data_IF_375529842383
#
_entry.id   IF_375529842383
#
_cell.length_a   1.000
_cell.length_b   1.000
_cell.length_c   1.000
_cell.angle_alpha   90.00
_cell.angle_beta   90.00
_cell.angle_gamma   90.00
#
_symmetry.space_group_name_H-M   'P 1'
#
loop_
_entity.id
_entity.type
_entity.pdbx_description
1 polymer ?
#
# COMPACT_ATOMS: atom_id res chain seq x y z
N UNK A 1 -49.10 -47.06 5.56
CA UNK A 1 -49.22 -46.34 6.51
C UNK A 1 -47.89 -45.16 5.76
N UNK A 2 -48.43 -44.34 5.13
CA UNK A 2 -46.93 -43.65 4.89
C UNK A 2 -46.85 -41.78 5.90
N UNK A 3 -45.45 -42.43 6.63
CA UNK A 3 -44.91 -41.43 7.62
C UNK A 3 -44.44 -40.36 6.75
N UNK A 4 -44.98 -39.23 6.41
CA UNK A 4 -44.88 -37.55 6.00
C UNK A 4 -43.93 -37.16 7.11
N UNK A 5 -42.67 -36.81 7.15
CA UNK A 5 -41.95 -36.14 7.92
C UNK A 5 -42.27 -34.85 7.94
N UNK A 6 -42.48 -33.93 8.56
CA UNK A 6 -42.86 -32.60 8.86
C UNK A 6 -41.23 -32.11 8.55
N UNK A 7 -41.38 -31.21 7.57
CA UNK A 7 -40.11 -30.47 6.84
C UNK A 7 -40.85 -29.23 7.95
N UNK A 8 -39.81 -29.03 9.04
CA UNK A 8 -39.43 -27.89 9.30
C UNK A 8 -39.35 -26.51 8.43
N UNK A 9 -40.25 -25.19 8.68
CA UNK A 9 -39.97 -24.26 7.84
C UNK A 9 -38.86 -23.17 7.59
N UNK A 10 -37.96 -23.46 9.30
CA UNK A 10 -36.59 -22.97 9.58
C UNK A 10 -35.58 -23.74 8.71
N UNK A 11 -35.68 -24.84 8.48
CA UNK A 11 -34.35 -25.42 7.56
C UNK A 11 -33.94 -24.38 6.64
N UNK A 12 -34.32 -24.32 6.05
CA UNK A 12 -34.21 -23.50 4.48
C UNK A 12 -33.12 -22.02 4.62
N UNK A 13 -34.04 -21.07 5.44
CA UNK A 13 -33.65 -19.72 5.99
C UNK A 13 -32.38 -19.75 6.91
N UNK A 14 -32.40 -20.68 7.96
CA UNK A 14 -31.05 -20.97 8.76
C UNK A 14 -29.81 -21.42 7.80
N UNK A 15 -30.10 -22.38 7.10
CA UNK A 15 -29.16 -22.84 6.04
C UNK A 15 -28.62 -21.84 5.17
N UNK A 16 -29.78 -20.81 4.56
CA UNK A 16 -28.52 -19.51 4.23
C UNK A 16 -28.22 -18.70 4.39
N UNK A 17 -28.85 -18.40 6.07
CA UNK A 17 -27.91 -17.75 7.28
C UNK A 17 -26.21 -18.21 7.75
N UNK A 18 -26.38 -19.59 7.35
CA UNK A 18 -25.17 -20.13 7.74
C UNK A 18 -24.38 -20.23 6.58
N UNK A 19 -24.84 -20.22 5.39
CA UNK A 19 -23.61 -20.44 4.19
C UNK A 19 -23.16 -18.62 3.84
N UNK A 20 -24.62 -17.54 4.15
CA UNK A 20 -23.66 -16.17 4.24
C UNK A 20 -22.81 -15.46 5.57
N UNK A 21 -22.83 -16.61 6.35
CA UNK A 21 -21.98 -16.23 7.66
C UNK A 21 -20.88 -17.25 7.14
N UNK A 22 -20.93 -18.06 6.69
CA UNK A 22 -19.08 -18.47 6.24
C UNK A 22 -18.66 -18.30 4.80
N UNK A 23 -19.95 -17.37 4.32
CA UNK A 23 -18.88 -16.72 3.18
C UNK A 23 -18.22 -15.43 3.69
N UNK A 24 -18.99 -14.74 4.52
CA UNK A 24 -18.60 -13.44 5.22
C UNK A 24 -17.16 -13.91 5.95
N UNK A 25 -17.14 -15.03 6.63
CA UNK A 25 -15.92 -15.46 7.61
C UNK A 25 -14.80 -15.71 6.90
N UNK A 26 -15.25 -16.21 5.32
CA UNK A 26 -14.25 -16.44 4.60
C UNK A 26 -13.80 -15.45 3.55
N UNK A 27 -14.38 -14.38 3.55
CA UNK A 27 -14.21 -12.97 3.26
C UNK A 27 -12.93 -12.56 3.75
N UNK A 28 -13.28 -12.05 4.98
CA UNK A 28 -12.79 -11.38 6.11
C UNK A 28 -11.68 -12.11 6.23
N UNK A 29 -11.28 -13.39 6.07
CA UNK A 29 -10.56 -14.32 6.18
C UNK A 29 -9.40 -14.02 5.05
N UNK A 30 -9.82 -14.41 3.96
CA UNK A 30 -8.70 -14.14 2.67
C UNK A 30 -8.60 -12.32 2.56
N UNK A 31 -9.35 -11.33 2.88
CA UNK A 31 -8.89 -10.20 2.80
C UNK A 31 -7.78 -9.87 3.38
N UNK A 32 -7.83 -10.38 4.63
CA UNK A 32 -6.75 -9.79 5.74
C UNK A 32 -5.34 -10.45 5.03
N UNK A 33 -5.34 -12.20 4.45
CA UNK A 33 -4.31 -12.33 4.18
C UNK A 33 -3.99 -12.06 2.55
N UNK A 34 -4.93 -11.84 2.06
CA UNK A 34 -4.13 -11.24 0.70
C UNK A 34 -3.41 -9.44 0.86
N UNK A 35 -3.94 -9.05 1.65
CA UNK A 35 -3.43 -7.43 2.42
C UNK A 35 -1.94 -8.18 2.87
N UNK A 36 -1.77 -8.72 3.90
CA UNK A 36 -0.69 -9.46 4.16
C UNK A 36 0.70 -9.88 3.35
N UNK A 37 -0.07 -10.31 2.02
CA UNK A 37 0.81 -10.98 1.06
C UNK A 37 1.31 -9.85 0.37
N UNK A 38 0.59 -8.54 0.06
CA UNK A 38 0.57 -7.63 -0.91
C UNK A 38 1.67 -6.97 0.21
N UNK A 39 1.56 -6.53 1.81
CA UNK A 39 1.88 -5.95 2.05
C UNK A 39 2.93 -5.98 3.57
N UNK A 40 3.51 -7.12 3.85
CA UNK A 40 3.70 -7.45 4.72
C UNK A 40 4.71 -7.16 5.73
N UNK A 41 4.75 -5.69 5.65
CA UNK A 41 5.51 -4.56 6.35
C UNK A 41 4.10 -3.56 6.82
N UNK A 42 2.90 -3.92 7.16
CA UNK A 42 1.92 -3.15 8.05
C UNK A 42 1.98 -2.42 9.12
N UNK A 43 3.39 -2.97 9.83
CA UNK A 43 3.95 -2.30 11.08
C UNK A 43 5.42 -2.60 10.66
N UNK A 44 5.85 -1.82 10.34
CA UNK A 44 7.39 -2.20 10.24
C UNK A 44 7.91 -1.99 11.46
N UNK A 45 9.19 -3.18 11.54
CA UNK A 45 10.08 -3.60 12.41
C UNK A 45 10.99 -1.93 12.43
N UNK A 46 11.20 -2.23 13.66
CA UNK A 46 12.40 -0.47 13.84
C UNK A 46 12.72 -1.31 15.05
N UNK A 47 14.35 -1.33 14.42
CA UNK A 47 15.06 -1.83 16.04
C UNK A 47 16.32 -0.60 15.28
N UNK A 48 15.97 0.33 16.38
CA UNK A 48 17.23 1.57 17.20
C UNK A 48 16.27 2.59 15.77
N UNK A 49 17.31 2.81 15.16
CA UNK A 49 17.05 3.98 13.86
C UNK A 49 17.24 2.96 12.43
N UNK A 50 17.24 1.74 12.45
CA UNK A 50 17.06 0.92 11.21
C UNK A 50 15.42 0.69 11.28
N UNK A 51 15.41 0.93 9.79
CA UNK A 51 13.69 0.40 9.24
C UNK A 51 14.09 -0.91 8.76
N UNK A 52 13.59 -2.37 8.88
CA UNK A 52 13.59 -3.49 8.35
C UNK A 52 12.65 -4.04 8.04
N UNK A 53 12.37 -3.97 5.98
CA UNK A 53 11.00 -4.86 5.23
C UNK A 53 11.69 -6.32 4.94
N UNK A 54 10.80 -6.33 4.94
CA UNK A 54 10.32 -7.84 4.05
C UNK A 54 9.65 -7.65 2.82
N UNK A 55 10.48 -8.36 1.95
CA UNK A 55 9.79 -8.34 0.69
C UNK A 55 8.24 -9.58 0.26
N UNK A 56 7.80 -8.45 -0.32
CA UNK A 56 6.14 -9.30 -0.63
C UNK A 56 6.54 -10.57 -2.05
N UNK A 57 5.35 -11.43 -2.14
CA UNK A 57 5.34 -12.42 -2.84
C UNK A 57 5.77 -12.39 -4.08
N UNK A 58 5.65 -10.94 -4.60
CA UNK A 58 6.04 -10.22 -5.81
C UNK A 58 7.85 -9.70 -6.17
N UNK A 59 8.58 -9.98 -5.16
CA UNK A 59 9.59 -9.26 -5.10
C UNK A 59 9.68 -7.75 -4.73
N UNK A 60 8.94 -7.30 -4.57
CA UNK A 60 8.56 -5.60 -4.15
C UNK A 60 8.57 -5.81 -2.62
N UNK A 61 9.19 -4.35 -1.77
CA UNK A 61 9.20 -3.98 -0.53
C UNK A 61 8.07 -3.14 -0.65
N UNK A 62 6.80 -3.45 0.25
CA UNK A 62 5.65 -2.37 0.12
C UNK A 62 5.58 -2.58 1.94
N UNK A 63 5.26 -1.34 1.94
CA UNK A 63 5.69 -1.06 4.00
C UNK A 63 3.92 0.02 3.96
N UNK A 64 3.65 0.07 5.05
CA UNK A 64 2.71 1.18 5.60
C UNK A 64 3.34 2.81 6.22
N UNK A 65 2.69 3.39 6.03
CA UNK A 65 3.85 4.71 6.19
C UNK A 65 2.66 5.74 6.60
N UNK A 66 3.07 6.97 6.82
CA UNK A 66 2.02 8.21 7.25
C UNK A 66 2.44 9.50 6.07
N UNK A 67 1.94 10.02 5.14
CA UNK A 67 2.03 11.34 4.64
C UNK A 67 1.10 12.24 5.02
N UNK A 68 1.85 13.68 5.24
CA UNK A 68 1.62 15.06 6.00
C UNK A 68 0.02 13.89 6.90
N UNK A 69 0.61 12.65 8.14
CA UNK A 69 -0.05 12.56 9.20
C UNK A 69 -0.98 11.69 8.04
N UNK A 70 -1.37 11.69 7.39
CA UNK A 70 -2.34 10.25 6.99
C UNK A 70 -1.81 8.84 6.63
N UNK A 71 -2.42 7.75 6.70
CA UNK A 71 -1.99 7.16 6.46
C UNK A 71 -2.24 6.51 4.88
N UNK A 72 -0.63 5.87 4.46
CA UNK A 72 -0.56 5.77 3.08
C UNK A 72 0.29 4.11 2.88
N UNK A 73 0.06 3.39 1.73
CA UNK A 73 1.06 1.96 1.00
C UNK A 73 1.82 3.00 0.91
N UNK A 74 3.36 2.43 0.68
CA UNK A 74 4.33 2.81 0.36
C UNK A 74 4.98 1.62 -0.30
N UNK A 75 5.18 1.72 -1.59
CA UNK A 75 6.32 0.77 -2.45
C UNK A 75 7.59 1.34 -2.62
N UNK A 76 8.75 0.58 -2.38
CA UNK A 76 10.05 1.28 -2.81
C UNK A 76 10.29 1.05 -4.08
N UNK A 77 10.75 1.78 -4.87
CA UNK A 77 10.88 2.15 -6.25
C UNK A 77 12.01 2.68 -7.21
N UNK A 78 13.52 1.91 -6.80
CA UNK A 78 14.52 2.24 -7.31
C UNK A 78 14.27 2.74 -9.08
N UNK A 79 13.63 2.21 -9.11
CA UNK A 79 13.58 2.99 -11.08
C UNK A 79 12.92 4.21 -11.63
N UNK A 80 12.12 4.80 -9.82
CA UNK A 80 11.44 5.82 -10.03
C UNK A 80 12.53 6.93 -9.73
N UNK A 81 12.60 8.37 -10.19
CA UNK A 81 13.36 8.77 -9.95
C UNK A 81 12.76 9.71 -8.54
N UNK A 82 11.51 10.39 -8.86
CA UNK A 82 10.87 11.38 -8.44
C UNK A 82 9.85 10.16 -7.56
N UNK A 83 9.32 10.07 -6.47
CA UNK A 83 8.32 9.65 -5.50
C UNK A 83 7.09 9.97 -6.56
N UNK A 84 6.06 9.47 -6.67
CA UNK A 84 5.05 9.47 -7.26
C UNK A 84 4.01 9.09 -6.66
N UNK A 85 2.77 9.99 -6.65
CA UNK A 85 1.83 10.07 -5.81
C UNK A 85 0.70 9.55 -6.78
N UNK A 86 -0.78 8.61 -6.77
CA UNK A 86 -1.87 8.69 -7.26
C UNK A 86 -2.31 10.34 -7.43
N UNK A 87 -2.75 10.40 -8.12
CA UNK A 87 -3.26 11.56 -8.55
C UNK A 87 -5.07 11.99 -7.41
N UNK A 88 -5.25 11.13 -7.69
CA UNK A 88 -7.14 10.68 -6.86
C UNK A 88 -6.60 10.85 -5.16
N UNK A 89 -5.44 10.67 -4.55
CA UNK A 89 -5.25 10.55 -3.40
C UNK A 89 -4.66 12.47 -2.83
N UNK A 90 -4.53 12.97 -4.02
CA UNK A 90 -4.05 14.21 -3.64
C UNK A 90 -4.81 15.10 -2.35
N UNK A 91 -6.24 15.52 -2.45
CA UNK A 91 -7.12 16.35 -2.05
C UNK A 91 -6.93 15.59 -0.18
N UNK A 92 -6.80 14.36 -0.33
CA UNK A 92 -7.37 13.43 0.83
C UNK A 92 -5.60 13.69 2.20
N UNK A 93 -4.35 13.82 1.03
CA UNK A 93 -3.06 13.90 1.31
C UNK A 93 -2.72 15.07 1.42
N UNK A 94 -4.39 16.19 1.55
CA UNK A 94 -3.62 18.38 1.63
C UNK A 94 -2.13 18.15 0.66
N UNK A 95 -2.44 17.40 -0.51
CA UNK A 95 -1.75 17.86 -1.76
C UNK A 95 -2.07 18.92 -2.67
N UNK A 96 -1.36 19.31 -3.00
CA UNK A 96 -1.72 20.70 -4.51
C UNK A 96 -0.92 20.28 -5.58
N UNK A 97 -1.72 20.18 -6.72
CA UNK A 97 -1.13 20.42 -8.05
C UNK A 97 -0.36 21.35 -8.37
N UNK A 98 0.81 21.28 -8.89
CA UNK A 98 1.89 22.50 -9.47
C UNK A 98 1.78 22.40 -11.03
N UNK A 99 2.72 22.92 -11.32
CA UNK A 99 3.17 22.65 -12.82
C UNK A 99 3.23 21.36 -13.38
N UNK A 100 2.53 20.97 -14.38
CA UNK A 100 2.52 20.16 -15.45
C UNK A 100 3.75 19.28 -15.71
N UNK A 101 4.36 18.30 -16.33
CA UNK A 101 5.35 17.97 -16.75
C UNK A 101 5.60 16.46 -16.71
N UNK A 102 6.25 16.22 -18.08
CA UNK A 102 6.54 14.44 -19.44
C UNK A 102 7.32 13.69 -17.87
N UNK A 103 6.49 12.73 -17.65
CA UNK A 103 7.41 11.43 -17.26
C UNK A 103 7.36 10.65 -18.02
N UNK A 104 8.73 10.04 -18.05
CA UNK A 104 8.46 8.53 -19.56
C UNK A 104 8.42 7.38 -18.56
N UNK A 105 7.83 6.54 -18.31
CA UNK A 105 7.55 5.24 -17.87
C UNK A 105 7.48 3.79 -18.59
N UNK A 106 7.37 2.75 -18.01
CA UNK A 106 7.38 1.62 -18.87
C UNK A 106 5.98 1.47 -20.28
N UNK A 107 5.08 1.65 -19.28
CA UNK A 107 4.01 2.23 -20.37
C UNK A 107 3.63 3.37 -20.96
N UNK A 108 4.97 4.20 -21.36
CA UNK A 108 5.26 5.62 -21.74
C UNK A 108 5.17 6.94 -21.30
N UNK A 109 4.96 8.03 -21.90
CA UNK A 109 5.02 9.20 -21.62
C UNK A 109 3.69 9.51 -20.64
N UNK A 110 3.38 10.32 -19.46
CA UNK A 110 2.56 10.58 -18.87
C UNK A 110 2.84 12.09 -18.22
N UNK A 111 2.10 13.09 -18.39
CA UNK A 111 2.02 13.78 -18.08
C UNK A 111 1.34 13.87 -16.31
N UNK A 112 2.43 14.72 -15.82
CA UNK A 112 1.98 14.51 -14.19
C UNK A 112 2.37 16.16 -13.62
N UNK A 113 2.19 15.81 -12.53
CA UNK A 113 2.11 17.69 -11.50
C UNK A 113 2.92 17.58 -10.76
N UNK A 114 3.93 18.28 -10.35
CA UNK A 114 4.58 18.89 -9.14
C UNK A 114 3.87 18.95 -8.10
N UNK A 115 4.33 18.04 -6.90
CA UNK A 115 3.47 18.62 -5.72
C UNK A 115 4.65 18.18 -4.42
N UNK A 116 4.74 18.92 -3.41
CA UNK A 116 5.80 18.25 -2.09
C UNK A 116 5.29 17.62 -1.01
N UNK A 117 5.56 16.88 -0.37
CA UNK A 117 5.28 16.38 0.76
C UNK A 117 5.88 16.89 2.04
N UNK A 118 5.09 17.43 2.73
CA UNK A 118 5.62 17.99 4.06
C UNK A 118 6.62 17.16 4.99
N UNK A 119 5.64 15.89 5.35
CA UNK A 119 6.41 14.75 5.92
C UNK A 119 6.11 13.26 5.83
N UNK A 120 6.88 12.84 5.43
CA UNK A 120 7.16 10.99 5.12
C UNK A 120 7.62 10.93 6.36
N UNK A 121 6.98 9.53 6.93
CA UNK A 121 7.22 9.10 8.39
C UNK A 121 7.04 7.40 7.62
N UNK A 122 7.73 6.57 8.28
CA UNK A 122 7.98 5.03 8.25
C UNK A 122 8.26 4.28 9.24
N UNK A 123 7.98 4.06 9.81
CA UNK A 123 8.30 2.88 11.64
C UNK A 123 9.35 4.45 12.07
N UNK A 124 10.82 4.32 12.12
CA UNK A 124 11.47 5.67 13.10
C UNK A 124 12.00 6.12 11.88
N UNK A 125 11.95 6.22 10.61
CA UNK A 125 12.47 7.02 9.52
C UNK A 125 11.14 8.44 9.13
N UNK A 126 11.83 9.57 9.78
CA UNK A 126 11.07 10.25 8.59
C UNK A 126 11.62 11.21 7.80
N UNK A 127 11.03 11.41 7.02
CA UNK A 127 11.79 12.46 5.46
C UNK A 127 10.68 14.05 5.87
N UNK A 128 11.57 14.79 5.52
CA UNK A 128 10.94 16.25 5.23
C UNK A 128 11.26 16.84 4.08
N UNK A 129 10.14 17.79 3.33
CA UNK A 129 9.73 18.73 2.39
C UNK A 129 10.05 17.94 1.35
N UNK A 130 9.54 16.44 0.85
CA UNK A 130 10.31 15.59 -0.09
C UNK A 130 9.31 15.85 -1.70
N UNK A 131 10.13 15.87 -2.32
CA UNK A 131 9.29 16.70 -3.66
C UNK A 131 8.52 15.43 -4.27
N UNK A 132 7.57 15.76 -4.68
CA UNK A 132 7.00 14.92 -5.54
C UNK A 132 6.23 15.03 -6.81
N UNK A 133 5.29 14.29 -7.09
CA UNK A 133 4.71 13.95 -7.86
C UNK A 133 2.74 13.73 -8.39
N UNK A 134 2.32 14.39 -8.68
CA UNK A 134 1.08 13.90 -8.56
C UNK A 134 0.97 12.76 -10.35
N UNK A 135 0.39 11.69 -10.59
CA UNK A 135 0.11 10.62 -11.11
C UNK A 135 -1.29 10.81 -11.66
N UNK A 136 -2.04 10.88 -12.74
CA UNK A 136 -3.05 10.60 -13.00
C UNK A 136 -3.17 9.67 -13.61
N UNK A 137 -2.08 9.10 -14.32
CA UNK A 137 -2.07 7.50 -15.01
C UNK A 137 -2.12 5.84 -13.90
N UNK A 138 -1.81 6.38 -12.82
CA UNK A 138 -1.58 5.33 -11.33
C UNK A 138 -2.79 5.42 -10.86
N UNK A 139 -3.60 4.16 -11.23
CA UNK A 139 -5.07 3.90 -10.10
C UNK A 139 -5.04 2.92 -9.18
N UNK A 140 -4.10 2.78 -9.05
CA UNK A 140 -4.17 1.90 -7.39
C UNK A 140 -3.59 3.11 -5.85
N UNK A 141 -3.81 2.67 -4.74
CA UNK A 141 -3.62 3.63 -3.92
C UNK A 141 -2.14 3.10 -3.51
N UNK A 142 -1.02 2.74 -4.34
CA UNK A 142 0.21 2.48 -3.99
C UNK A 142 0.76 3.60 -4.09
N UNK A 143 1.91 4.46 -3.25
CA UNK A 143 2.39 5.58 -3.62
C UNK A 143 4.08 5.02 -3.75
N UNK A 144 4.33 5.14 -4.95
CA UNK A 144 6.18 4.37 -5.33
C UNK A 144 6.87 6.18 -4.84
N UNK A 145 7.64 5.24 -3.60
CA UNK A 145 8.77 5.70 -2.84
C UNK A 145 9.78 5.63 -3.99
N UNK A 146 10.40 6.94 -4.85
CA UNK A 146 11.67 7.60 -5.87
C UNK A 146 12.80 7.22 -5.39
N UNK A 147 13.91 7.64 -5.96
CA UNK A 147 15.37 7.76 -5.63
C UNK A 147 15.38 8.98 -5.34
N UNK A 148 14.74 10.06 -4.78
CA UNK A 148 14.67 11.66 -5.03
C UNK A 148 14.53 11.07 -3.04
N UNK A 149 13.92 10.08 -2.76
CA UNK A 149 13.08 9.83 -0.92
C UNK A 149 14.83 8.96 -0.51
N UNK A 150 15.76 7.90 -1.80
CA UNK A 150 15.89 6.69 -1.23
C UNK A 150 17.41 6.97 -1.41
N UNK A 151 17.70 8.33 -2.10
CA UNK A 151 19.30 8.12 -2.40
C UNK A 151 20.23 8.19 -1.22
N UNK A 152 19.52 8.74 0.00
CA UNK A 152 20.26 9.86 1.01
C UNK A 152 20.22 9.08 2.12
N UNK A 153 19.77 7.48 2.15
CA UNK A 153 19.59 6.20 3.22
C UNK A 153 20.53 5.14 2.49
N UNK A 154 20.68 4.69 3.34
CA UNK A 154 21.66 3.11 2.97
C UNK A 154 20.54 2.24 2.79
N UNK A 155 21.01 1.62 1.92
CA UNK A 155 19.96 0.61 1.54
C UNK A 155 20.76 -1.02 1.40
N UNK A 156 20.71 -1.78 2.40
CA UNK A 156 21.10 -2.95 2.54
C UNK A 156 20.24 -4.29 2.13
N UNK A 157 20.06 -5.00 1.18
CA UNK A 157 19.48 -6.20 1.09
C UNK A 157 19.71 -7.24 1.32
N UNK A 158 19.67 -8.32 1.81
CA UNK A 158 19.98 -9.86 2.41
C UNK A 158 18.91 -10.63 2.03
N UNK A 159 19.10 -11.42 0.86
CA UNK A 159 18.02 -12.26 0.45
C UNK A 159 16.80 -11.53 0.36
N UNK A 160 15.50 -11.97 1.02
CA UNK A 160 14.17 -11.09 1.00
C UNK A 160 14.40 -10.31 2.28
N UNK A 161 15.46 -9.55 2.82
CA UNK A 161 14.87 -8.43 3.98
C UNK A 161 15.76 -7.17 3.67
N UNK A 162 15.39 -6.08 3.45
CA UNK A 162 16.24 -4.88 3.18
C UNK A 162 16.14 -3.94 4.03
N UNK A 163 17.22 -4.08 5.27
CA UNK A 163 18.03 -3.07 6.00
C UNK A 163 17.80 -1.51 5.50
N UNK A 164 16.87 -0.51 5.66
CA UNK A 164 17.47 0.98 5.61
C UNK A 164 17.94 1.55 6.88
N UNK A 165 18.85 2.40 6.93
CA UNK A 165 19.37 3.86 7.84
C UNK A 165 19.50 4.49 6.99
N UNK A 166 19.06 5.92 8.24
CA UNK A 166 20.05 7.32 7.99
C UNK A 166 21.21 7.18 8.00
#
# INVERSE_FOLDING_TARGET
MDKTRPTSPFGKPMLILAWLSLLGLLYLYFDDKLEQQFNPNQQPDAVGSELVLQQNQRGHYVVSGQLNQMPVTLMLDTGATTTSIPAHLAESLGLQAGAPFPVSTANGTVTVYRTQIETLKIGALTLYNLDASLNPGQHDDTILLGMNALRHLELVQRGQTLTIRK
#
